data_IF_284008744802
#
_entry.id   IF_284008744802
#
_cell.length_a   1.000
_cell.length_b   1.000
_cell.length_c   1.000
_cell.angle_alpha   90.00
_cell.angle_beta   90.00
_cell.angle_gamma   90.00
#
_symmetry.space_group_name_H-M   'P 1'
#
loop_
_entity.id
_entity.type
_entity.pdbx_description
1 polymer ?
#
# COMPACT_ATOMS: atom_id res chain seq x y z
N UNK A 1 -8.65 1.79 13.05
CA UNK A 1 -6.83 1.82 13.30
C UNK A 1 -6.82 2.23 14.83
N UNK A 2 -6.29 1.10 15.36
CA UNK A 2 -5.95 0.93 16.85
C UNK A 2 -4.84 2.22 17.06
N UNK A 3 -4.83 2.03 18.46
CA UNK A 3 -4.11 3.21 19.13
C UNK A 3 -2.48 2.75 18.92
N UNK A 4 -2.47 1.68 19.19
CA UNK A 4 -0.80 1.10 18.98
C UNK A 4 -0.40 1.51 17.25
N UNK A 5 -1.48 1.21 16.48
CA UNK A 5 -0.97 1.30 14.78
C UNK A 5 -0.68 3.22 15.13
N UNK A 6 -1.76 4.12 15.54
CA UNK A 6 -2.04 5.77 15.80
C UNK A 6 -0.32 6.19 16.16
N UNK A 7 -0.21 5.29 17.23
CA UNK A 7 1.66 5.68 17.80
C UNK A 7 2.91 5.13 17.00
N UNK A 8 2.41 4.15 16.30
CA UNK A 8 3.34 3.70 14.89
C UNK A 8 3.57 4.91 13.96
N UNK A 9 2.19 5.68 13.79
CA UNK A 9 2.13 6.65 12.71
C UNK A 9 2.85 8.10 13.14
N UNK A 10 3.74 7.99 14.12
CA UNK A 10 4.22 9.25 14.68
C UNK A 10 4.82 10.20 14.17
N UNK A 11 5.27 9.49 12.91
CA UNK A 11 6.61 10.52 12.10
C UNK A 11 6.16 10.41 10.86
N UNK A 12 4.93 9.54 10.69
CA UNK A 12 4.13 9.44 9.65
C UNK A 12 3.14 11.07 8.79
N UNK A 13 3.55 11.58 7.87
CA UNK A 13 2.63 12.57 7.39
C UNK A 13 0.85 11.98 6.91
N UNK A 14 0.55 12.19 7.36
CA UNK A 14 -1.09 11.57 7.29
C UNK A 14 -1.62 12.58 6.40
N UNK A 15 -1.60 12.46 4.67
CA UNK A 15 -2.28 13.09 4.15
C UNK A 15 -3.78 13.67 4.55
N UNK A 16 -4.17 14.69 4.14
CA UNK A 16 -5.81 15.33 4.03
C UNK A 16 -6.75 14.21 3.11
N UNK A 17 -7.78 13.93 3.52
CA UNK A 17 -8.61 13.09 2.48
C UNK A 17 -8.65 13.58 1.20
N UNK A 18 -8.41 12.72 0.17
CA UNK A 18 -8.14 13.30 -1.36
C UNK A 18 -9.48 12.11 -1.19
N UNK A 19 -10.59 12.41 -2.61
CA UNK A 19 -11.61 10.79 -3.07
C UNK A 19 -10.96 10.23 -3.66
N UNK A 20 -11.46 9.30 -3.12
CA UNK A 20 -10.61 7.96 -4.32
C UNK A 20 -11.48 7.94 -5.31
N UNK A 21 -10.40 7.86 -6.39
CA UNK A 21 -11.54 7.87 -7.75
C UNK A 21 -10.61 6.06 -8.73
N UNK A 22 -11.56 5.18 -8.87
CA UNK A 22 -11.41 4.24 -9.37
C UNK A 22 -12.40 3.82 -10.52
N UNK A 23 -12.23 3.49 -11.44
CA UNK A 23 -12.72 2.99 -12.69
C UNK A 23 -13.62 1.80 -12.33
N UNK A 24 -14.29 1.38 -12.95
CA UNK A 24 -14.91 -0.43 -12.90
C UNK A 24 -13.91 -1.50 -12.76
N UNK A 25 -12.75 -0.88 -13.62
CA UNK A 25 -11.86 -2.08 -13.66
C UNK A 25 -11.36 -2.88 -12.21
N UNK A 26 -10.91 -1.68 -11.29
CA UNK A 26 -11.02 -1.43 -10.51
C UNK A 26 -11.36 -1.79 -8.93
N UNK A 27 -12.75 -1.98 -9.14
CA UNK A 27 -13.86 -1.53 -7.93
C UNK A 27 -13.86 -2.55 -6.82
N UNK A 28 -13.30 -3.75 -7.06
CA UNK A 28 -12.90 -4.74 -6.17
C UNK A 28 -12.33 -3.98 -5.22
N UNK A 29 -11.09 -3.91 -5.20
CA UNK A 29 -10.20 -3.17 -4.26
C UNK A 29 -11.01 -2.12 -3.00
N UNK A 30 -12.07 -1.19 -3.92
CA UNK A 30 -12.55 0.23 -3.20
C UNK A 30 -12.50 -0.06 -1.68
N UNK A 31 -13.30 -1.02 -1.30
CA UNK A 31 -13.75 -0.89 0.21
C UNK A 31 -12.62 -1.29 0.94
N UNK A 32 -11.35 -1.91 0.38
CA UNK A 32 -10.12 -2.30 0.98
C UNK A 32 -8.94 -1.08 1.27
N UNK A 33 -8.79 0.06 0.08
CA UNK A 33 -8.31 0.98 -0.17
C UNK A 33 -8.96 2.44 0.75
N UNK A 34 -10.50 2.14 1.04
CA UNK A 34 -10.89 3.15 2.00
C UNK A 34 -10.35 2.73 3.64
N UNK A 35 -10.00 1.69 3.60
CA UNK A 35 -9.36 1.62 5.12
C UNK A 35 -7.79 1.55 5.20
N UNK A 36 -7.61 2.20 4.30
CA UNK A 36 -5.88 2.58 4.71
C UNK A 36 -5.77 4.49 4.89
N UNK A 37 -4.99 4.24 5.26
CA UNK A 37 -4.69 6.26 5.17
C UNK A 37 -3.35 6.36 3.85
N UNK A 38 -3.85 7.57 3.66
CA UNK A 38 -2.21 8.07 2.67
C UNK A 38 -1.37 9.20 3.08
N UNK A 39 -0.45 8.98 3.03
CA UNK A 39 1.05 10.03 3.70
C UNK A 39 2.11 9.27 3.18
N UNK A 40 3.25 10.32 4.06
CA UNK A 40 4.32 9.14 3.63
C UNK A 40 5.09 9.94 5.12
N UNK A 41 6.46 8.85 5.67
CA UNK A 41 7.46 9.45 6.64
C UNK A 41 7.54 7.95 7.32
N UNK A 42 8.33 8.42 8.27
CA UNK A 42 9.29 7.36 8.46
C UNK A 42 8.18 6.06 9.43
N UNK A 43 8.21 5.14 9.54
CA UNK A 43 7.15 4.01 10.28
C UNK A 43 8.39 3.13 10.95
N UNK A 44 8.62 3.57 12.26
CA UNK A 44 9.97 2.69 12.84
C UNK A 44 11.16 3.81 12.37
N UNK A 45 12.04 3.08 13.16
CA UNK A 45 13.62 3.78 13.16
C UNK A 45 14.31 3.75 11.44
N UNK A 46 13.74 2.74 10.62
CA UNK A 46 14.70 2.56 9.47
C UNK A 46 13.80 2.64 8.18
N UNK A 47 12.44 2.35 8.64
CA UNK A 47 11.72 2.22 7.49
C UNK A 47 10.82 3.63 6.54
N UNK A 48 11.12 3.86 5.75
CA UNK A 48 10.44 4.34 5.15
C UNK A 48 9.19 4.02 4.33
N UNK A 49 7.60 4.92 4.45
CA UNK A 49 6.71 4.60 3.69
C UNK A 49 6.06 5.43 3.03
N UNK A 50 5.37 5.28 1.65
CA UNK A 50 4.81 6.01 0.81
C UNK A 50 3.91 5.57 0.50
N UNK A 51 2.58 6.14 0.89
CA UNK A 51 0.86 5.32 0.35
C UNK A 51 0.56 6.67 -0.03
N UNK A 52 0.14 6.13 -1.59
CA UNK A 52 -0.25 6.97 -2.28
C UNK A 52 -1.71 8.09 -2.02
N UNK A 53 -1.42 8.95 -2.53
CA UNK A 53 -2.79 9.85 -2.62
C UNK A 53 -4.04 8.76 -3.23
N UNK A 54 -5.53 8.64 -2.67
CA UNK A 54 -5.79 8.02 -3.39
C UNK A 54 -6.60 8.43 -4.49
N UNK A 55 -6.71 9.99 -5.19
CA UNK A 55 -6.83 10.17 -6.62
C UNK A 55 -5.98 9.63 -7.46
N UNK A 56 -5.11 9.20 -6.64
CA UNK A 56 -3.66 8.89 -7.48
C UNK A 56 -3.54 7.38 -7.82
N UNK A 57 -4.10 6.76 -7.01
CA UNK A 57 -4.07 5.25 -6.99
C UNK A 57 -3.66 4.51 -8.32
N UNK A 58 -4.89 4.97 -9.37
CA UNK A 58 -5.34 4.03 -10.09
C UNK A 58 -4.11 4.37 -11.12
N UNK A 59 -3.84 6.23 -11.58
CA UNK A 59 -3.06 6.75 -12.43
C UNK A 59 -1.61 5.77 -12.09
N UNK A 60 -1.17 5.80 -11.01
CA UNK A 60 0.12 5.56 -10.90
C UNK A 60 -0.03 3.44 -10.98
N UNK A 61 -0.65 2.66 -10.96
CA UNK A 61 -0.54 1.58 -11.04
C UNK A 61 -0.97 1.35 -12.76
N UNK A 62 -1.39 2.41 -13.44
CA UNK A 62 -1.16 2.61 -15.12
C UNK A 62 0.30 2.81 -15.38
N UNK A 63 0.55 3.65 -14.98
CA UNK A 63 1.95 4.65 -15.31
C UNK A 63 2.78 3.16 -14.84
N UNK A 64 3.02 2.20 -14.20
CA UNK A 64 3.48 1.20 -13.72
C UNK A 64 3.70 -0.12 -14.14
N UNK A 65 2.27 -0.13 -15.21
CA UNK A 65 1.67 -1.39 -15.66
C UNK A 65 1.40 -2.41 -14.99
N UNK A 66 0.84 -2.14 -13.74
CA UNK A 66 1.15 -2.87 -12.31
C UNK A 66 0.24 -4.88 -13.13
N UNK A 67 -1.40 -4.21 -13.50
CA UNK A 67 -2.44 -5.29 -14.23
C UNK A 67 -1.65 -5.93 -15.56
N UNK A 68 -0.35 -5.60 -16.30
CA UNK A 68 0.66 -6.67 -16.76
C UNK A 68 1.29 -7.52 -16.50
N UNK A 69 1.62 -7.68 -15.42
CA UNK A 69 2.65 -8.20 -14.31
C UNK A 69 1.99 -9.05 -13.28
N UNK A 70 0.94 -8.12 -12.08
CA UNK A 70 0.80 -8.92 -11.44
C UNK A 70 -1.03 -9.22 -11.34
N UNK A 71 -1.75 -10.50 -11.48
CA UNK A 71 -3.05 -10.87 -10.90
C UNK A 71 -3.47 -10.13 -9.40
N UNK A 72 -4.74 -9.59 -9.45
CA UNK A 72 -5.61 -9.51 -8.53
C UNK A 72 -4.77 -8.58 -7.23
N UNK A 73 -3.82 -7.69 -7.86
CA UNK A 73 -3.16 -6.64 -6.67
C UNK A 73 -3.15 -5.48 -7.40
N UNK A 74 -3.76 -4.33 -6.66
CA UNK A 74 -3.55 -3.19 -6.75
C UNK A 74 -2.55 -2.27 -5.98
N UNK A 75 -1.46 -1.63 -6.67
CA UNK A 75 -0.51 -1.04 -5.47
C UNK A 75 -0.67 0.03 -5.14
N UNK A 76 -0.56 0.44 -3.73
CA UNK A 76 -1.39 0.88 -2.92
C UNK A 76 0.33 2.31 -2.61
N UNK A 77 1.56 1.99 -2.65
CA UNK A 77 2.48 2.93 -2.28
C UNK A 77 3.97 1.72 -1.84
N UNK A 78 4.91 2.42 -1.53
CA UNK A 78 6.16 2.08 -1.92
C UNK A 78 7.23 2.28 -0.21
N UNK A 79 8.32 1.76 -0.08
CA UNK A 79 9.17 1.75 0.76
C UNK A 79 10.26 3.12 0.36
N UNK A 80 9.84 3.86 -0.92
CA UNK A 80 10.75 4.86 -1.24
C UNK A 80 12.03 4.30 -1.90
N UNK A 81 11.98 3.02 -2.23
CA UNK A 81 13.12 2.43 -3.18
C UNK A 81 12.59 1.31 -3.58
N UNK A 82 13.08 -0.03 -3.80
CA UNK A 82 12.78 -0.36 -4.73
C UNK A 82 11.56 -2.01 -4.38
N UNK A 83 11.19 -1.82 -3.46
CA UNK A 83 9.79 -2.27 -2.86
C UNK A 83 8.30 -1.66 -3.09
N UNK A 84 7.61 -2.61 -3.75
CA UNK A 84 5.70 -1.47 -3.56
C UNK A 84 5.41 -2.32 -2.70
N UNK A 85 4.38 -1.81 -2.21
CA UNK A 85 2.63 -2.45 -1.75
C UNK A 85 1.87 -2.29 -2.05
N UNK A 86 0.93 -3.19 -1.88
CA UNK A 86 -0.45 -3.04 -2.89
C UNK A 86 -1.25 -4.00 -1.70
N UNK A 87 -2.49 -4.32 -2.29
CA UNK A 87 -3.27 -4.84 -1.48
C UNK A 87 -4.22 -6.34 -2.62
N UNK A 88 -4.05 -7.45 -2.26
CA UNK A 88 -4.92 -8.26 -2.84
C UNK A 88 -6.49 -8.12 -2.88
N UNK A 89 -7.22 -8.80 -4.11
CA UNK A 89 -8.34 -8.51 -4.14
C UNK A 89 -9.54 -9.53 -2.86
N UNK A 90 -8.54 -10.12 -1.74
CA UNK A 90 -9.08 -10.52 -0.45
C UNK A 90 -8.94 -9.50 0.61
N UNK A 91 -8.12 -8.34 0.21
CA UNK A 91 -7.70 -7.30 1.26
C UNK A 91 -6.57 -7.61 2.02
N UNK A 92 -5.80 -8.11 1.77
CA UNK A 92 -4.53 -8.49 2.26
C UNK A 92 -3.49 -7.66 1.86
N UNK A 93 -2.64 -7.36 2.46
CA UNK A 93 -1.30 -6.29 2.19
C UNK A 93 -0.16 -7.21 1.91
N UNK A 94 0.31 -6.66 0.48
CA UNK A 94 1.39 -7.76 -0.17
C UNK A 94 2.52 -6.47 -0.18
N UNK A 95 3.72 -7.27 -0.43
CA UNK A 95 4.81 -6.66 -0.87
C UNK A 95 5.40 -7.04 -2.25
N UNK A 96 5.70 -6.59 -3.14
CA UNK A 96 6.44 -6.91 -3.96
C UNK A 96 7.60 -6.24 -4.61
N UNK A 97 8.69 -6.55 -5.49
CA UNK A 97 9.76 -5.79 -6.09
C UNK A 97 9.27 -4.87 -7.24
N UNK A 98 9.38 -3.82 -7.16
CA UNK A 98 9.17 -2.95 -8.90
C UNK A 98 10.22 -3.39 -9.95
N UNK A 99 11.29 -3.89 -9.71
CA UNK A 99 12.11 -4.72 -10.82
C UNK A 99 11.81 -5.97 -11.20
N UNK A 100 11.03 -6.75 -12.04
CA UNK A 100 10.79 -8.14 -11.75
C UNK A 100 10.19 -8.04 -10.86
N UNK A 101 9.14 -7.02 -11.28
CA UNK A 101 7.65 -7.78 -10.85
C UNK A 101 6.99 -8.65 -11.34
N UNK A 102 6.66 -9.67 -10.74
CA UNK A 102 5.28 -10.92 -10.85
C UNK A 102 5.05 -11.47 -10.59
N UNK A 103 3.69 -12.16 -10.29
CA UNK A 103 3.08 -12.91 -8.88
C UNK A 103 3.95 -13.81 -8.45
N UNK A 104 4.85 -14.60 -9.13
CA UNK A 104 5.55 -15.59 -7.90
C UNK A 104 6.76 -14.74 -7.43
N UNK A 105 6.73 -13.31 -7.14
CA UNK A 105 7.42 -12.50 -6.47
C UNK A 105 6.46 -11.69 -5.24
N UNK A 106 5.22 -11.89 -5.30
CA UNK A 106 4.36 -11.42 -4.58
C UNK A 106 4.47 -12.09 -2.99
N UNK A 107 4.66 -11.15 -1.60
CA UNK A 107 4.18 -11.95 -0.79
C UNK A 107 3.34 -11.05 0.26
N UNK A 108 2.58 -11.93 0.65
CA UNK A 108 1.61 -11.58 1.56
C UNK A 108 2.20 -11.34 3.19
N UNK A 109 2.22 -9.89 3.33
CA UNK A 109 2.74 -9.63 4.50
C UNK A 109 1.55 -9.03 6.08
N UNK A 110 0.67 -9.17 5.57
CA UNK A 110 -0.52 -8.45 6.35
C UNK A 110 -2.26 -8.69 6.27
N UNK A 111 -3.24 -9.23 6.98
CA UNK A 111 -4.46 -9.23 6.85
C UNK A 111 -5.34 -8.40 6.68
N UNK A 112 -4.37 -7.20 7.25
CA UNK A 112 -5.21 -5.43 7.55
C UNK A 112 -4.64 -4.85 8.11
N UNK A 113 -4.93 -3.29 7.96
CA UNK A 113 -4.39 -2.10 7.58
C UNK A 113 -3.31 -2.35 9.01
N UNK A 114 -3.41 -2.37 10.05
CA UNK A 114 -2.82 -2.36 12.00
C UNK A 114 -2.20 -3.56 11.54
N UNK A 115 -2.07 -4.39 11.10
CA UNK A 115 -1.06 -5.56 10.45
C UNK A 115 -0.17 -5.04 9.67
N UNK A 116 -0.22 -4.61 8.89
CA UNK A 116 0.55 -4.25 7.89
C UNK A 116 1.08 -2.50 8.62
N UNK A 117 0.72 -1.87 8.82
CA UNK A 117 1.63 -0.79 9.58
C UNK A 117 2.68 -1.83 10.85
N UNK A 118 2.55 -2.52 11.49
CA UNK A 118 3.18 -3.65 12.17
C UNK A 118 4.05 -4.24 11.64
N UNK A 119 3.83 -4.52 10.52
CA UNK A 119 4.90 -5.63 9.64
C UNK A 119 5.89 -4.28 8.99
N UNK A 120 5.56 -3.04 8.84
CA UNK A 120 6.41 -2.00 7.97
C UNK A 120 7.20 -1.95 9.67
N UNK A 121 7.04 -1.41 10.92
CA UNK A 121 7.37 -1.10 11.73
C UNK A 121 8.38 -2.12 12.34
N UNK A 122 8.60 -3.33 12.45
CA UNK A 122 9.45 -4.13 12.38
C UNK A 122 10.22 -4.84 11.33
N UNK A 123 10.04 -4.10 9.96
CA UNK A 123 10.71 -4.66 9.41
C UNK A 123 12.59 -3.98 9.36
N UNK A 124 13.32 -5.10 8.92
CA UNK A 124 14.81 -5.11 9.05
C UNK A 124 15.47 -4.54 7.56
#
# INVERSE_FOLDING_TARGET
MKNETIQKLSEFDISSDAELVLSERYKAFEDYIKQTVSGEGMVGENNYLSLWEKNEIEELNNNYETQEFLSNVLLIGSDGGDTAYGIDVNGRYIEVPFIGMDDEEVEIVAEDFDGFIDYVWSKE
#
